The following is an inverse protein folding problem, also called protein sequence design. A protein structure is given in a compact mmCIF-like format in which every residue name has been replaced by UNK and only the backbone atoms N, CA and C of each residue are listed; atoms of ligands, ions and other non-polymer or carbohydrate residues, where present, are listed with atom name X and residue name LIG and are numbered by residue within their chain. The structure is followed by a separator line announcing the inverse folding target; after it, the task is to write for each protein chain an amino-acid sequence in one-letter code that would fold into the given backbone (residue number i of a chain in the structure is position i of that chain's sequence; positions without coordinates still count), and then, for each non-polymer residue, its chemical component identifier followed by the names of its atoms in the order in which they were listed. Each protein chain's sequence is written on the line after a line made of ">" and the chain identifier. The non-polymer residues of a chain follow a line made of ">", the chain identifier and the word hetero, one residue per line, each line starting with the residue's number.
data_IF_776262424514
#
_entry.id   IF_776262424514
#
_cell.length_a   1.000
_cell.length_b   1.000
_cell.length_c   1.000
_cell.angle_alpha   90.00
_cell.angle_beta   90.00
_cell.angle_gamma   90.00
#
_symmetry.space_group_name_H-M   'P 1'
#
loop_
_entity.id
_entity.type
_entity.pdbx_description
1 polymer ?
#
# COMPACT_ATOMS: atom_id res chain seq x y z
N UNK A 1 16.39 -8.14 16.62
CA UNK A 1 15.73 -7.78 16.78
C UNK A 1 15.47 -6.35 16.46
N UNK A 2 14.18 -5.85 15.86
CA UNK A 2 14.17 -4.26 15.30
C UNK A 2 14.32 -3.30 16.51
N UNK A 3 14.72 -2.50 16.84
CA UNK A 3 15.03 -1.90 17.67
C UNK A 3 14.41 -0.23 17.55
N UNK A 4 13.03 0.01 17.36
CA UNK A 4 12.51 0.85 17.30
C UNK A 4 11.70 1.29 15.41
N UNK A 5 12.09 0.04 14.49
CA UNK A 5 11.30 0.05 13.38
C UNK A 5 11.19 -1.12 13.09
N UNK A 6 9.64 -1.42 13.13
CA UNK A 6 8.80 -2.74 12.89
C UNK A 6 8.45 -2.61 11.63
N UNK A 7 9.11 -3.72 10.59
CA UNK A 7 8.99 -4.31 9.36
C UNK A 7 9.89 -5.50 8.75
N UNK A 8 9.97 -5.62 7.86
CA UNK A 8 10.71 -6.88 6.89
C UNK A 8 11.87 -5.66 6.41
N UNK A 9 11.53 -4.62 6.44
CA UNK A 9 12.80 -3.59 5.77
C UNK A 9 13.98 -3.52 6.97
N UNK A 10 13.58 -3.40 7.67
CA UNK A 10 15.32 -3.31 9.24
C UNK A 10 15.45 -4.04 9.87
N UNK A 11 16.48 -4.88 10.32
CA UNK A 11 16.81 -5.62 11.54
C UNK A 11 18.22 -5.46 12.18
N UNK A 12 18.08 -5.21 13.26
CA UNK A 12 19.46 -5.27 13.83
C UNK A 12 19.36 -6.81 14.72
N UNK A 13 21.17 -7.53 14.27
CA UNK A 13 21.61 -8.28 14.49
C UNK A 13 22.75 -8.56 15.20
N UNK A 14 22.83 -8.17 16.77
CA UNK A 14 24.13 -8.77 17.73
C UNK A 14 25.22 -10.14 17.33
N UNK A 15 26.40 -9.56 17.04
CA UNK A 15 27.31 -10.30 16.61
C UNK A 15 28.06 -10.40 17.83
N UNK A 16 28.12 -11.86 18.30
CA UNK A 16 28.59 -12.29 19.80
C UNK A 16 29.95 -13.14 19.43
N UNK A 17 31.39 -12.52 20.45
CA UNK A 17 32.17 -13.65 20.42
C UNK A 17 32.34 -13.53 22.31
N UNK A 18 32.68 -14.88 22.72
CA UNK A 18 32.59 -15.21 24.08
C UNK A 18 31.66 -14.54 25.04
N UNK A 19 30.74 -14.59 24.51
CA UNK A 19 29.86 -13.95 25.67
C UNK A 19 29.55 -12.26 25.77
N UNK A 20 30.34 -11.77 24.87
CA UNK A 20 30.23 -10.03 24.70
C UNK A 20 29.67 -10.13 23.42
N UNK A 21 28.81 -9.17 23.42
CA UNK A 21 28.27 -8.48 22.28
C UNK A 21 29.57 -6.97 21.36
N UNK A 22 29.80 -7.84 20.37
CA UNK A 22 31.11 -6.94 20.05
C UNK A 22 30.64 -6.11 18.55
N UNK A 23 29.59 -6.38 18.13
CA UNK A 23 29.27 -5.72 17.16
C UNK A 23 27.50 -5.62 16.59
N UNK A 24 27.46 -4.66 15.71
CA UNK A 24 25.87 -5.11 15.57
C UNK A 24 25.85 -5.16 14.33
N UNK A 25 25.30 -5.98 13.06
CA UNK A 25 24.74 -6.37 12.16
C UNK A 25 23.60 -5.72 11.13
N UNK A 26 23.42 -4.51 10.82
CA UNK A 26 22.40 -3.77 10.55
C UNK A 26 22.03 -4.46 9.14
N UNK A 27 20.83 -5.04 9.27
CA UNK A 27 20.35 -5.19 7.63
C UNK A 27 19.42 -4.20 7.01
N UNK A 28 19.30 -3.76 6.37
CA UNK A 28 18.38 -2.82 5.84
C UNK A 28 18.14 -3.32 4.35
N UNK A 29 16.75 -3.31 3.91
CA UNK A 29 16.01 -3.89 2.70
C UNK A 29 15.94 -2.34 1.64
N UNK A 30 16.54 -2.00 0.76
CA UNK A 30 15.65 -0.83 0.03
C UNK A 30 15.18 -1.77 -1.67
N UNK A 31 14.03 -1.55 -1.59
CA UNK A 31 13.28 -2.44 -2.90
C UNK A 31 13.44 -4.42 -2.67
N UNK A 32 14.49 -4.55 -3.67
CA UNK A 32 14.74 -5.88 -3.64
C UNK A 32 16.26 -5.98 -3.70
N UNK A 33 16.50 -5.45 -2.66
CA UNK A 33 18.35 -5.42 -2.43
C UNK A 33 18.42 -5.26 -0.65
N UNK A 34 18.87 -6.32 -0.37
CA UNK A 34 19.73 -6.20 1.23
C UNK A 34 20.86 -5.98 1.53
N UNK A 35 21.08 -4.63 2.36
CA UNK A 35 22.61 -4.14 2.53
C UNK A 35 22.71 -4.38 3.96
N UNK A 36 24.13 -4.77 4.56
CA UNK A 36 24.26 -5.09 5.77
C UNK A 36 25.26 -4.24 5.96
N UNK A 37 25.23 -3.48 6.85
CA UNK A 37 26.37 -2.44 7.86
C UNK A 37 26.92 -2.86 8.49
N UNK A 38 28.12 -2.11 8.99
CA UNK A 38 28.58 -3.04 10.37
C UNK A 38 27.96 -1.40 10.97
N UNK A 39 27.37 -1.68 12.19
CA UNK A 39 27.02 -0.75 13.51
C UNK A 39 27.65 -0.76 14.89
N UNK A 40 28.92 0.25 14.64
CA UNK A 40 29.30 -0.08 16.03
C UNK A 40 28.84 1.48 17.23
N UNK A 41 27.64 1.27 17.65
CA UNK A 41 26.99 1.83 18.43
C UNK A 41 27.36 1.48 19.95
N UNK A 42 27.61 2.30 20.84
CA UNK A 42 27.88 1.77 22.48
C UNK A 42 27.13 1.65 23.10
N UNK A 43 25.64 2.04 23.21
CA UNK A 43 24.37 2.25 23.91
C UNK A 43 23.89 0.83 23.32
N UNK A 44 23.35 1.08 22.11
CA UNK A 44 23.08 -0.39 21.04
C UNK A 44 23.47 -1.98 21.69
N UNK A 45 25.16 -1.71 21.32
CA UNK A 45 25.54 -2.77 21.90
C UNK A 45 25.33 -3.00 23.31
N UNK A 46 25.21 -2.14 24.17
CA UNK A 46 25.38 -2.29 25.72
C UNK A 46 23.98 -2.74 26.06
N UNK A 47 22.94 -2.39 25.30
CA UNK A 47 21.40 -2.74 25.48
C UNK A 47 21.39 -4.65 25.05
N UNK A 48 21.90 -4.50 23.86
CA UNK A 48 21.92 -6.07 23.33
C UNK A 48 22.63 -6.67 24.30
N UNK A 49 23.92 -6.86 24.52
CA UNK A 49 24.55 -7.19 25.91
C UNK A 49 23.63 -7.94 26.93
N UNK A 50 23.05 -6.52 27.66
CA UNK A 50 21.80 -6.97 28.54
C UNK A 50 20.40 -7.46 28.30
N UNK A 51 19.90 -8.14 26.86
CA UNK A 51 19.04 -8.10 26.14
C UNK A 51 19.26 -9.47 26.45
N UNK A 52 20.28 -10.14 26.07
CA UNK A 52 21.10 -11.57 25.84
C UNK A 52 21.66 -12.17 27.14
N UNK A 53 22.16 -11.97 27.67
CA UNK A 53 22.65 -12.00 29.50
C UNK A 53 21.99 -11.86 30.93
N UNK A 54 21.28 -10.68 30.59
CA UNK A 54 20.60 -10.38 31.97
C UNK A 54 18.97 -10.99 32.05
N UNK A 55 18.68 -10.92 33.21
CA UNK A 55 16.87 -11.68 33.60
C UNK A 55 15.99 -10.31 33.28
N UNK A 56 15.38 -10.47 31.92
CA UNK A 56 13.97 -9.07 31.80
C UNK A 56 13.34 -9.68 33.12
N UNK A 57 13.10 -8.28 33.66
CA UNK A 57 12.51 -7.90 35.06
C UNK A 57 10.96 -7.78 34.61
N UNK A 58 11.06 -6.40 34.02
CA UNK A 58 9.98 -6.30 33.05
C UNK A 58 9.83 -5.38 31.90
N UNK A 59 8.87 -5.70 31.53
CA UNK A 59 9.06 -4.48 29.56
C UNK A 59 7.31 -3.86 29.90
N UNK A 60 8.03 -2.81 29.73
CA UNK A 60 6.22 -1.98 29.10
C UNK A 60 6.36 -1.13 27.91
N UNK A 61 5.32 -1.16 27.73
CA UNK A 61 4.54 -0.13 26.53
C UNK A 61 3.78 0.93 26.98
N UNK A 62 4.38 2.23 26.78
CA UNK A 62 3.44 3.50 26.82
C UNK A 62 3.15 4.01 25.88
N UNK A 63 1.49 4.20 25.10
CA UNK A 63 1.25 4.54 24.06
C UNK A 63 0.55 6.33 24.80
N UNK A 64 1.50 7.07 24.75
CA UNK A 64 1.35 8.70 25.36
C UNK A 64 0.57 9.38 24.17
N UNK A 65 -0.58 8.64 24.46
CA UNK A 65 -1.46 9.02 23.41
C UNK A 65 -2.48 10.52 24.16
N UNK A 66 -1.47 11.72 24.80
CA UNK A 66 -2.32 12.77 25.32
C UNK A 66 -3.31 12.91 24.57
N UNK A 67 -4.65 12.70 24.86
CA UNK A 67 -5.90 13.11 24.45
C UNK A 67 -6.06 14.93 24.52
N UNK A 68 -4.84 15.41 24.35
CA UNK A 68 -4.88 16.95 24.10
C UNK A 68 -5.01 16.83 22.34
N UNK A 69 -6.97 18.01 22.44
CA UNK A 69 -7.60 17.83 20.85
C UNK A 69 -6.22 18.30 19.80
N UNK A 70 -4.91 18.33 20.00
CA UNK A 70 -3.90 19.01 19.06
C UNK A 70 -2.50 18.38 18.93
N UNK A 71 -2.72 17.52 19.42
CA UNK A 71 -1.10 16.76 18.76
C UNK A 71 -0.81 15.98 17.66
N UNK A 72 0.10 16.74 17.07
CA UNK A 72 -0.12 15.92 15.28
C UNK A 72 1.19 15.10 15.16
N UNK A 73 1.58 14.25 16.67
CA UNK A 73 2.37 13.02 15.85
C UNK A 73 1.75 12.15 17.18
N UNK A 74 1.54 10.83 16.92
CA UNK A 74 1.47 10.03 17.70
C UNK A 74 3.10 9.44 18.68
N UNK A 75 3.22 9.55 19.75
CA UNK A 75 4.60 9.34 20.27
C UNK A 75 4.40 7.54 20.64
N UNK A 76 5.01 6.88 20.01
CA UNK A 76 5.05 5.77 21.49
C UNK A 76 6.14 5.23 22.32
N UNK A 77 6.30 5.40 23.35
CA UNK A 77 7.57 5.28 24.34
C UNK A 77 7.74 3.59 24.91
N UNK A 78 8.14 3.10 24.09
CA UNK A 78 9.08 1.82 24.96
C UNK A 78 9.82 1.87 25.88
N UNK A 79 9.65 1.44 26.99
CA UNK A 79 10.37 1.09 27.80
C UNK A 79 11.19 -0.26 28.53
N UNK A 80 12.25 -0.93 28.22
CA UNK A 80 12.37 -1.93 28.54
C UNK A 80 13.13 -1.92 29.75
N UNK A 81 13.11 -2.70 30.99
CA UNK A 81 13.87 -2.55 32.00
C UNK A 81 14.71 -3.85 32.63
N UNK A 82 15.80 -3.54 32.42
CA UNK A 82 17.04 -4.51 31.71
C UNK A 82 17.56 -5.00 33.74
N UNK A 83 17.22 -6.35 34.32
CA UNK A 83 17.69 -6.67 35.72
C UNK A 83 19.29 -6.83 35.62
N UNK A 84 19.61 -7.71 36.44
CA UNK A 84 21.40 -7.57 36.71
C UNK A 84 21.39 -9.41 35.78
N UNK A 85 22.63 -9.52 35.09
CA UNK A 85 23.68 -10.20 34.63
C UNK A 85 23.31 -11.25 35.24
N UNK A 86 22.98 -12.68 35.12
CA UNK A 86 22.87 -13.90 35.36
C UNK A 86 24.12 -14.21 36.24
N UNK A 87 23.81 -13.94 37.31
CA UNK A 87 24.55 -14.58 38.71
C UNK A 87 24.90 -13.28 39.23
N UNK A 88 24.40 -12.38 39.00
CA UNK A 88 24.28 -10.91 40.11
C UNK A 88 23.12 -10.72 40.96
N UNK A 89 22.99 -10.86 42.01
CA UNK A 89 21.93 -10.60 42.52
C UNK A 89 21.16 -8.50 43.28
N UNK A 90 22.58 -7.97 42.77
CA UNK A 90 22.64 -6.34 43.84
C UNK A 90 23.03 -5.57 42.61
N UNK A 91 22.16 -5.11 41.59
CA UNK A 91 22.80 -4.07 40.61
C UNK A 91 21.51 -3.44 40.36
N UNK A 92 21.86 -2.22 40.09
CA UNK A 92 20.85 -1.38 39.78
C UNK A 92 20.05 -1.11 38.76
N UNK A 93 19.11 -1.66 38.01
CA UNK A 93 18.25 -1.79 37.07
C UNK A 93 18.54 -0.84 35.99
N UNK A 94 19.14 -1.49 34.86
CA UNK A 94 19.49 -0.46 33.68
C UNK A 94 18.20 -0.06 32.96
N UNK A 95 17.26 1.07 32.54
CA UNK A 95 16.41 1.10 31.82
C UNK A 95 16.47 1.65 30.78
N UNK A 96 16.35 1.66 29.34
CA UNK A 96 16.06 1.62 28.07
C UNK A 96 15.21 2.06 27.66
N UNK A 97 14.20 3.51 27.41
CA UNK A 97 13.88 3.80 26.84
C UNK A 97 13.54 4.43 25.17
N UNK A 98 12.79 4.40 24.52
CA UNK A 98 13.02 4.74 23.12
C UNK A 98 11.34 5.69 22.69
N UNK A 99 11.54 6.42 22.04
CA UNK A 99 10.13 7.04 21.38
C UNK A 99 10.15 7.21 20.24
N UNK A 100 9.27 7.08 19.16
CA UNK A 100 9.22 6.76 18.07
C UNK A 100 7.69 7.36 17.93
N UNK A 101 8.31 8.40 17.42
CA UNK A 101 6.76 9.46 17.29
C UNK A 101 6.54 9.35 15.32
N UNK A 102 5.14 8.78 15.14
CA UNK A 102 4.61 8.96 13.86
C UNK A 102 3.82 9.75 13.57
N UNK A 103 3.67 10.53 12.22
CA UNK A 103 2.62 12.01 11.55
C UNK A 103 1.53 11.36 11.36
N UNK A 104 0.28 11.90 11.64
CA UNK A 104 -1.02 11.19 11.44
C UNK A 104 -1.81 12.75 10.74
N UNK A 105 -1.86 12.46 9.58
CA UNK A 105 -2.38 13.12 8.50
C UNK A 105 -3.59 13.80 9.03
N UNK A 106 -4.49 13.44 9.61
CA UNK A 106 -5.79 14.00 10.05
C UNK A 106 -6.12 15.01 10.90
N UNK A 107 -4.94 15.58 11.15
CA UNK A 107 -5.07 16.85 11.79
C UNK A 107 -5.09 18.33 11.44
N UNK A 108 -6.05 18.37 10.05
CA UNK A 108 -5.51 20.10 9.50
C UNK A 108 -4.56 20.82 9.08
N UNK A 109 -4.35 21.11 7.81
CA UNK A 109 -3.72 22.17 7.54
C UNK A 109 -2.21 22.55 7.79
N UNK A 110 -1.53 22.09 7.42
CA UNK A 110 0.57 22.65 7.21
C UNK A 110 1.01 21.84 6.65
N UNK A 111 1.65 22.75 5.89
CA UNK A 111 2.76 22.28 5.08
C UNK A 111 3.93 21.11 5.85
N UNK A 112 4.03 20.18 5.16
CA UNK A 112 4.54 18.99 5.45
C UNK A 112 6.09 19.52 6.39
N UNK A 113 6.71 19.18 7.05
CA UNK A 113 7.86 19.41 7.69
C UNK A 113 9.39 19.77 6.32
N UNK A 114 9.90 20.45 6.17
CA UNK A 114 10.61 20.64 5.04
C UNK A 114 11.33 19.05 6.02
N UNK A 115 11.37 18.65 4.13
CA UNK A 115 12.70 17.39 4.16
C UNK A 115 14.23 18.06 4.50
N UNK A 116 14.86 17.01 5.77
CA UNK A 116 16.27 17.23 5.50
C UNK A 116 17.13 16.91 4.63
N UNK A 117 17.69 17.65 3.65
CA UNK A 117 18.84 17.40 2.85
C UNK A 117 19.17 15.57 3.01
N UNK A 118 19.64 14.83 2.21
CA UNK A 118 20.08 13.98 2.23
C UNK A 118 20.82 14.08 3.20
N UNK A 119 21.66 13.60 4.04
CA UNK A 119 22.75 13.61 4.39
C UNK A 119 24.03 13.35 3.58
N UNK A 120 24.51 14.46 3.24
CA UNK A 120 25.57 14.81 2.35
C UNK A 120 26.36 13.52 2.36
N UNK A 121 26.79 13.10 1.30
CA UNK A 121 27.20 11.86 0.69
C UNK A 121 29.07 12.01 2.45
N UNK A 122 29.11 11.78 2.70
CA UNK A 122 30.03 11.25 3.84
C UNK A 122 31.84 11.28 3.15
N UNK A 123 31.39 11.03 1.83
CA UNK A 123 32.60 10.55 0.60
C UNK A 123 32.67 11.37 -0.76
N UNK A 124 32.17 12.68 -0.29
CA UNK A 124 32.70 13.80 -0.86
C UNK A 124 33.78 14.17 -0.86
N UNK A 125 34.77 13.28 -1.77
CA UNK A 125 36.58 13.16 -2.03
C UNK A 125 36.59 11.93 -2.70
N UNK A 126 36.91 11.76 -4.31
CA UNK A 126 37.69 10.96 -5.15
C UNK A 126 37.64 10.05 -5.70
N UNK A 127 36.56 9.80 -6.69
CA UNK A 127 37.10 8.85 -7.87
C UNK A 127 37.14 7.81 -7.94
N UNK A 128 36.47 7.23 -8.77
CA UNK A 128 36.15 6.11 -10.13
C UNK A 128 36.04 4.90 -9.32
N UNK A 129 34.90 4.20 -9.93
CA UNK A 129 34.12 2.90 -10.34
C UNK A 129 33.38 2.20 -9.46
N UNK A 130 32.15 1.97 -11.14
CA UNK A 130 31.00 1.66 -10.15
C UNK A 130 30.97 0.11 -10.27
N UNK A 131 30.15 -0.21 -8.83
CA UNK A 131 30.22 -1.40 -8.44
C UNK A 131 28.84 -1.28 -6.82
N UNK A 132 28.01 -2.18 -7.89
CA UNK A 132 26.42 -2.27 -6.85
C UNK A 132 26.72 -3.19 -5.75
N UNK A 133 27.48 -3.45 -4.46
CA UNK A 133 27.84 -3.76 -3.08
C UNK A 133 26.45 -4.53 -2.32
N UNK A 134 25.15 -4.23 -3.38
CA UNK A 134 24.32 -4.95 -2.03
C UNK A 134 23.91 -6.20 -2.38
N UNK A 135 23.43 -7.36 -1.62
CA UNK A 135 23.32 -8.56 -1.90
C UNK A 135 21.76 -8.29 -2.55
N UNK A 136 21.36 -9.56 -3.48
CA UNK A 136 20.35 -9.90 -3.98
C UNK A 136 19.11 -10.74 -2.98
N UNK A 137 17.77 -10.13 -2.65
CA UNK A 137 16.99 -10.80 -2.03
C UNK A 137 16.71 -11.90 -2.99
N UNK A 138 16.26 -12.87 -2.08
CA UNK A 138 15.69 -14.44 -2.73
C UNK A 138 14.34 -14.07 -2.54
N UNK A 139 14.09 -13.15 -3.14
CA UNK A 139 12.27 -13.01 -3.68
C UNK A 139 12.00 -13.62 -5.16
N UNK A 140 11.13 -14.60 -5.35
CA UNK A 140 11.77 -15.07 -6.73
C UNK A 140 11.73 -13.85 -7.44
N UNK A 141 11.83 -13.41 -8.86
CA UNK A 141 12.09 -12.57 -9.97
C UNK A 141 10.70 -11.51 -10.00
N UNK A 142 10.80 -10.54 -9.64
CA UNK A 142 9.32 -9.96 -8.98
C UNK A 142 8.60 -10.12 -10.72
N UNK A 143 7.41 -10.35 -10.48
CA UNK A 143 6.59 -10.81 -11.89
C UNK A 143 5.88 -9.36 -12.19
N UNK A 144 6.26 -8.93 -13.41
CA UNK A 144 6.37 -7.44 -13.64
C UNK A 144 5.05 -7.79 -14.10
N UNK A 145 4.60 -8.31 -14.80
CA UNK A 145 3.53 -8.50 -15.58
C UNK A 145 1.91 -9.09 -15.14
N UNK A 146 1.57 -7.84 -15.06
CA UNK A 146 0.05 -7.64 -14.13
C UNK A 146 -0.75 -8.97 -15.06
N UNK A 147 -0.72 -9.45 -15.51
CA UNK A 147 -1.36 -11.05 -16.16
C UNK A 147 -1.13 -12.24 -15.15
N UNK A 148 -0.49 -12.12 -15.12
CA UNK A 148 0.44 -13.44 -13.91
C UNK A 148 0.33 -13.08 -12.91
N UNK A 149 0.29 -11.59 -12.14
CA UNK A 149 -0.55 -11.36 -11.03
C UNK A 149 -1.71 -11.51 -10.73
N UNK A 150 -2.54 -11.26 -11.48
CA UNK A 150 -3.85 -11.44 -11.80
C UNK A 150 -4.48 -12.83 -11.86
N UNK A 151 -3.84 -13.49 -12.58
CA UNK A 151 -3.62 -15.24 -12.47
C UNK A 151 -3.51 -16.17 -11.20
N UNK A 152 -2.55 -15.81 -10.52
CA UNK A 152 -2.23 -15.68 -8.88
C UNK A 152 -3.17 -15.60 -8.18
N UNK A 153 -3.74 -14.27 -8.14
CA UNK A 153 -5.00 -13.67 -7.29
C UNK A 153 -6.09 -14.42 -7.88
N UNK A 154 -6.27 -14.68 -9.09
CA UNK A 154 -7.38 -15.82 -9.22
C UNK A 154 -7.69 -16.58 -8.87
N UNK A 155 -6.17 -16.95 -8.45
CA UNK A 155 -6.38 -18.64 -8.06
C UNK A 155 -6.36 -18.68 -6.13
N UNK A 156 -6.29 -17.64 -5.82
CA UNK A 156 -6.13 -17.60 -4.17
C UNK A 156 -7.60 -17.95 -3.57
N UNK A 157 -7.65 -18.10 -2.87
CA UNK A 157 -9.30 -18.71 -2.92
C UNK A 157 -9.88 -17.58 -1.74
N UNK A 158 -9.33 -17.16 -0.89
CA UNK A 158 -9.86 -16.09 0.19
C UNK A 158 -10.05 -14.77 -0.77
N UNK A 159 -9.19 -14.87 -1.73
CA UNK A 159 -9.83 -13.61 -2.52
C UNK A 159 -10.72 -13.75 -3.92
N UNK A 160 -11.23 -15.31 -3.73
CA UNK A 160 -12.66 -16.00 -4.71
C UNK A 160 -13.49 -16.25 -3.98
N UNK A 161 -13.41 -16.24 -2.77
CA UNK A 161 -14.27 -16.35 -1.54
C UNK A 161 -14.91 -14.61 -1.35
N UNK A 162 -14.62 -13.66 -1.75
CA UNK A 162 -14.53 -12.12 -1.56
C UNK A 162 -15.32 -11.91 -2.70
N UNK A 163 -14.81 -12.33 -3.85
CA UNK A 163 -15.62 -11.72 -5.03
C UNK A 163 -17.06 -12.48 -4.80
N UNK A 164 -16.75 -13.61 -5.17
CA UNK A 164 -18.48 -15.12 -4.44
C UNK A 164 -19.45 -13.84 -3.38
N UNK A 165 -18.36 -13.07 -2.51
CA UNK A 165 -19.67 -12.72 -1.16
C UNK A 165 -20.40 -11.44 -2.08
N UNK A 166 -19.51 -10.77 -2.66
CA UNK A 166 -19.87 -9.56 -3.21
C UNK A 166 -20.88 -9.66 -4.86
N UNK A 167 -20.00 -10.94 -5.67
CA UNK A 167 -20.72 -10.71 -6.64
C UNK A 167 -22.58 -11.13 -6.79
N UNK A 168 -23.38 -10.91 -5.97
CA UNK A 168 -24.93 -11.62 -5.85
C UNK A 168 -25.59 -10.21 -6.26
N UNK A 169 -27.14 -10.81 -6.40
CA UNK A 169 -27.97 -10.15 -6.94
C UNK A 169 -28.84 -9.24 -5.29
N UNK A 170 -28.18 -9.85 -4.49
CA UNK A 170 -29.13 -9.05 -2.78
C UNK A 170 -27.63 -8.35 -2.43
N UNK A 171 -26.42 -8.19 -2.96
CA UNK A 171 -25.81 -7.16 -2.50
C UNK A 171 -25.51 -5.70 -3.71
N UNK A 172 -26.16 -6.16 -5.62
CA UNK A 172 -26.24 -5.44 -6.18
C UNK A 172 -27.90 -4.26 -5.73
N UNK A 173 -28.75 -4.97 -5.17
CA UNK A 173 -29.74 -4.22 -4.70
C UNK A 173 -30.00 -3.45 -3.34
N UNK A 174 -28.85 -3.35 -2.67
CA UNK A 174 -28.70 -3.05 -1.49
C UNK A 174 -28.89 -1.26 -1.70
N UNK A 175 -29.28 -0.63 -0.40
CA UNK A 175 -29.28 1.02 -0.67
C UNK A 175 -27.66 1.52 -0.79
N UNK A 176 -26.72 1.13 -0.35
CA UNK A 176 -25.16 1.30 0.00
C UNK A 176 -24.24 0.41 -0.69
N UNK A 177 -23.14 0.77 -0.98
CA UNK A 177 -22.17 -0.16 -1.92
C UNK A 177 -21.34 -1.04 -0.61
N UNK A 178 -20.85 -2.01 -1.51
CA UNK A 178 -19.86 -3.21 0.06
C UNK A 178 -18.58 -3.45 -0.59
N UNK A 179 -17.58 -3.14 0.36
CA UNK A 179 -16.35 -3.62 -0.44
C UNK A 179 -15.39 -4.05 1.15
N UNK A 180 -14.41 -4.56 0.29
CA UNK A 180 -13.10 -5.06 1.43
C UNK A 180 -11.95 -4.19 1.01
N UNK A 181 -11.20 -4.29 1.98
CA UNK A 181 -9.66 -3.73 1.56
C UNK A 181 -8.73 -4.89 1.70
N UNK A 182 -7.98 -5.24 0.73
CA UNK A 182 -6.74 -6.27 1.14
C UNK A 182 -5.71 -5.67 2.28
N UNK A 183 -5.50 -6.17 2.95
CA UNK A 183 -4.20 -5.54 3.66
C UNK A 183 -2.78 -6.37 3.91
N UNK A 184 -1.66 -6.15 4.06
CA UNK A 184 -0.25 -6.81 4.34
C UNK A 184 -0.54 -7.47 5.62
N UNK A 185 -0.36 -8.52 5.91
CA UNK A 185 -0.27 -9.24 7.09
C UNK A 185 0.59 -10.85 6.73
N UNK A 186 0.74 -11.68 7.59
CA UNK A 186 1.43 -13.23 7.64
C UNK A 186 0.94 -13.83 6.50
N UNK A 187 -0.63 -13.58 6.57
CA UNK A 187 -1.36 -13.79 5.09
C UNK A 187 -2.11 -12.80 4.97
N UNK A 188 -2.62 -12.64 3.74
CA UNK A 188 -3.44 -11.75 3.10
C UNK A 188 -4.77 -11.46 4.12
N UNK A 189 -5.32 -10.70 4.79
CA UNK A 189 -6.40 -10.55 4.92
C UNK A 189 -7.40 -9.65 4.71
N UNK A 190 -8.67 -9.78 4.81
CA UNK A 190 -9.74 -8.42 3.74
C UNK A 190 -10.34 -8.20 5.34
N UNK A 191 -10.46 -6.49 5.10
CA UNK A 191 -10.97 -6.08 6.28
C UNK A 191 -12.34 -4.87 5.38
N UNK A 192 -13.94 -4.97 6.02
CA UNK A 192 -14.75 -4.77 5.44
C UNK A 192 -14.82 -3.03 5.57
N UNK A 193 -14.94 -2.60 4.31
CA UNK A 193 -14.79 -1.22 3.86
C UNK A 193 -16.23 -0.35 4.92
N UNK A 194 -15.84 0.84 5.05
CA UNK A 194 -16.96 1.10 5.98
C UNK A 194 -18.19 2.77 4.90
N UNK A 195 -19.03 2.21 5.12
CA UNK A 195 -19.50 3.08 4.65
C UNK A 195 -19.72 4.99 4.65
N UNK A 196 -20.16 6.05 4.09
CA UNK A 196 -20.23 7.24 4.67
C UNK A 196 -21.63 7.57 4.79
N UNK A 197 -21.75 8.73 4.99
CA UNK A 197 -23.08 9.26 4.67
C UNK A 197 -23.88 9.77 3.84
N UNK A 198 -22.70 10.16 2.55
CA UNK A 198 -22.51 10.51 1.20
C UNK A 198 -22.12 9.05 0.24
N UNK A 199 -22.75 7.88 0.47
CA UNK A 199 -22.55 6.44 -0.26
C UNK A 199 -21.54 6.29 -0.92
N UNK A 200 -20.40 6.85 -0.05
CA UNK A 200 -18.44 6.55 -0.10
C UNK A 200 -18.06 5.38 0.50
N UNK A 201 -17.08 4.91 0.09
CA UNK A 201 -16.71 4.05 0.74
C UNK A 201 -15.33 4.30 1.37
N UNK A 202 -15.33 4.00 2.66
CA UNK A 202 -13.76 4.52 3.13
C UNK A 202 -12.60 3.19 3.65
N UNK A 203 -11.62 3.38 3.80
CA UNK A 203 -10.09 2.07 3.91
C UNK A 203 -10.67 2.65 5.55
N UNK A 204 -10.44 1.13 6.29
CA UNK A 204 -10.61 1.27 7.44
C UNK A 204 -8.93 2.35 7.47
N UNK A 205 -8.61 2.22 9.19
CA UNK A 205 -7.33 3.14 9.76
C UNK A 205 -6.49 2.41 9.57
N UNK A 206 -5.31 3.14 9.09
CA UNK A 206 -4.00 2.34 8.71
C UNK A 206 -3.34 2.49 7.26
N UNK A 207 -2.16 2.38 7.34
CA UNK A 207 -1.12 2.10 5.35
C UNK A 207 -0.63 0.59 5.05
N UNK A 208 -1.75 0.14 5.72
CA UNK A 208 -1.12 -1.63 4.88
C UNK A 208 -2.04 -2.04 3.93
N UNK A 209 -2.75 -1.19 3.55
CA UNK A 209 -3.89 -2.02 1.93
C UNK A 209 -3.15 -1.55 0.89
N UNK A 210 -2.65 -2.75 0.38
CA UNK A 210 -2.77 -2.68 -1.29
C UNK A 210 -3.48 -2.75 -2.38
N UNK A 211 -4.46 -3.42 -1.69
CA UNK A 211 -5.87 -3.12 -2.71
C UNK A 211 -7.49 -3.03 -1.90
N UNK A 212 -8.47 -3.04 -2.94
CA UNK A 212 -9.99 -3.31 -2.09
C UNK A 212 -10.93 -3.70 -3.41
N UNK A 213 -12.05 -4.35 -2.84
CA UNK A 213 -12.78 -4.68 -3.70
C UNK A 213 -14.32 -3.92 -3.55
N UNK A 214 -14.71 -3.27 -4.60
CA UNK A 214 -16.86 -2.68 -4.18
C UNK A 214 -17.43 -3.09 -5.24
N UNK A 215 -18.30 -2.87 -4.65
CA UNK A 215 -19.61 -3.25 -5.46
C UNK A 215 -20.75 -2.04 -6.15
N UNK A 216 -21.08 -2.15 -7.72
CA UNK A 216 -22.06 -0.88 -7.89
C UNK A 216 -23.48 -1.41 -7.71
N UNK A 217 -24.03 -0.49 -7.10
CA UNK A 217 -25.57 -0.64 -6.65
C UNK A 217 -26.68 -0.82 -8.56
N UNK A 218 -27.34 -1.34 -8.66
CA UNK A 218 -28.41 -1.72 -9.31
C UNK A 218 -29.74 -1.01 -8.97
N UNK A 219 -29.72 -0.53 -7.55
CA UNK A 219 -30.90 0.13 -6.94
C UNK A 219 -30.49 1.51 -7.15
N UNK A 220 -29.92 1.77 -7.74
CA UNK A 220 -29.50 3.24 -8.11
C UNK A 220 -29.42 3.95 -9.53
N UNK A 221 -30.34 4.70 -9.94
CA UNK A 221 -30.08 5.33 -11.04
C UNK A 221 -28.86 5.94 -11.65
N UNK A 222 -28.40 5.93 -12.87
CA UNK A 222 -27.23 6.71 -12.74
C UNK A 222 -25.81 6.33 -12.22
N UNK A 223 -25.90 4.64 -11.82
CA UNK A 223 -24.59 4.44 -11.48
C UNK A 223 -23.93 3.62 -12.80
N UNK A 224 -22.99 4.43 -13.23
CA UNK A 224 -22.16 3.78 -13.87
C UNK A 224 -21.25 2.72 -13.30
N UNK A 225 -21.38 1.49 -14.33
CA UNK A 225 -21.16 0.02 -14.20
C UNK A 225 -19.55 0.12 -14.83
N UNK A 226 -18.53 1.40 -14.06
CA UNK A 226 -17.29 0.87 -13.89
C UNK A 226 -16.34 1.66 -12.90
N UNK A 227 -15.14 1.71 -12.97
CA UNK A 227 -14.75 2.67 -11.58
C UNK A 227 -15.00 4.13 -11.92
N UNK A 228 -15.05 5.16 -11.27
CA UNK A 228 -15.17 6.30 -10.98
C UNK A 228 -13.85 7.12 -10.88
N UNK A 229 -13.78 8.35 -11.22
CA UNK A 229 -12.42 9.34 -11.06
C UNK A 229 -11.49 9.29 -9.35
N UNK A 230 -12.73 8.89 -8.64
CA UNK A 230 -12.24 8.68 -6.83
C UNK A 230 -11.74 7.40 -7.14
N UNK A 231 -12.40 6.31 -7.36
CA UNK A 231 -11.41 4.93 -7.50
C UNK A 231 -10.33 5.10 -7.79
N UNK A 232 -10.40 5.84 -9.20
CA UNK A 232 -8.47 6.16 -9.79
C UNK A 232 -7.78 6.69 -8.87
N UNK A 233 -8.75 7.76 -8.50
CA UNK A 233 -7.62 8.48 -7.17
C UNK A 233 -7.09 7.42 -5.94
N UNK A 234 -7.97 6.81 -5.28
CA UNK A 234 -7.90 6.42 -4.13
C UNK A 234 -6.90 4.98 -4.59
N UNK A 235 -7.03 4.19 -5.91
CA UNK A 235 -6.29 3.29 -5.79
C UNK A 235 -4.92 3.60 -5.83
N UNK A 236 -4.67 4.78 -6.42
CA UNK A 236 -2.93 5.54 -6.89
C UNK A 236 -2.37 6.16 -5.73
N UNK A 237 -3.49 6.92 -4.46
CA UNK A 237 -2.64 7.32 -3.66
C UNK A 237 -2.59 6.20 -2.48
N UNK A 238 -4.01 5.42 -2.23
CA UNK A 238 -3.70 4.93 -0.81
C UNK A 238 -2.78 3.04 -1.59
N UNK A 239 -3.23 2.36 -2.03
CA UNK A 239 -2.91 0.71 -2.58
C UNK A 239 -1.91 1.31 -3.37
N UNK A 240 -1.17 2.08 -4.62
CA UNK A 240 0.27 1.63 -4.95
C UNK A 240 1.34 2.46 -3.91
N UNK A 241 0.92 3.61 -3.31
CA UNK A 241 1.74 4.22 -2.37
C UNK A 241 2.27 2.72 -1.20
N UNK A 242 1.22 2.48 -0.70
CA UNK A 242 1.12 1.25 0.09
C UNK A 242 1.74 -0.08 -0.27
N UNK A 243 1.77 0.04 -1.34
CA UNK A 243 2.28 -1.54 -1.78
C UNK A 243 4.02 -0.98 -2.31
N UNK A 244 4.36 -0.25 -2.50
CA UNK A 244 5.29 0.63 -2.56
C UNK A 244 6.28 0.76 -1.15
N UNK A 245 5.29 0.77 -0.59
CA UNK A 245 5.91 0.83 1.05
C UNK A 245 6.24 -0.68 1.65
N UNK A 246 5.07 -1.50 1.77
CA UNK A 246 5.32 -2.92 2.16
C UNK A 246 5.32 -3.81 1.09
N UNK A 247 5.27 -3.99 -0.16
CA UNK A 247 5.43 -5.12 -0.41
C UNK A 247 5.90 -4.61 -2.36
N UNK A 248 5.49 -5.06 -3.14
CA UNK A 248 5.75 -5.00 -4.32
C UNK A 248 4.68 -4.13 -5.09
N UNK A 249 5.15 -3.13 -6.02
CA UNK A 249 3.97 -2.29 -6.55
C UNK A 249 3.42 -2.81 -7.17
N UNK A 250 3.83 -3.80 -7.98
CA UNK A 250 2.75 -4.43 -8.20
C UNK A 250 2.05 -5.79 -7.71
N UNK A 251 1.87 -5.58 -6.69
CA UNK A 251 0.80 -6.09 -5.50
C UNK A 251 -0.64 -5.07 -5.89
N UNK A 252 -0.20 -4.02 -6.10
CA UNK A 252 -1.55 -2.88 -5.91
C UNK A 252 -2.85 -3.51 -6.63
N UNK A 253 -3.57 -3.48 -6.70
CA UNK A 253 -5.08 -3.70 -7.09
C UNK A 253 -6.07 -2.66 -6.86
N UNK A 254 -6.94 -2.08 -7.56
CA UNK A 254 -8.63 -2.22 -7.21
C UNK A 254 -9.40 -2.54 -8.66
N UNK A 255 -10.73 -3.29 -7.69
CA UNK A 255 -11.56 -3.84 -8.44
C UNK A 255 -13.24 -3.70 -7.94
N UNK A 256 -13.75 -3.46 -8.81
CA UNK A 256 -15.02 -2.97 -8.87
C UNK A 256 -15.87 -4.25 -9.40
N UNK A 257 -16.97 -4.79 -8.98
CA UNK A 257 -17.73 -5.68 -9.09
C UNK A 257 -19.13 -5.66 -9.93
N UNK A 258 -20.00 -5.36 -10.58
CA UNK A 258 -21.21 -4.95 -10.88
C UNK A 258 -21.95 -5.84 -11.99
N UNK A 259 -22.91 -5.33 -11.40
CA UNK A 259 -24.28 -6.32 -12.73
C UNK A 259 -23.93 -6.41 -13.69
N UNK A 260 -23.01 -5.71 -14.46
CA UNK A 260 -22.56 -5.80 -15.68
C UNK A 260 -20.99 -6.36 -16.28
N UNK A 261 -20.18 -6.41 -15.42
CA UNK A 261 -19.44 -6.81 -15.22
C UNK A 261 -18.18 -6.32 -14.49
N UNK A 262 -17.21 -6.92 -13.96
CA UNK A 262 -16.09 -6.84 -13.00
C UNK A 262 -14.85 -6.05 -13.63
N UNK A 263 -14.08 -5.24 -13.00
CA UNK A 263 -13.11 -4.60 -13.64
C UNK A 263 -12.26 -4.34 -12.41
N UNK A 264 -10.69 -4.48 -13.35
CA UNK A 264 -9.66 -4.56 -12.64
C UNK A 264 -8.46 -3.35 -12.61
N UNK A 265 -8.34 -2.14 -11.62
CA UNK A 265 -6.88 -1.58 -11.81
C UNK A 265 -6.01 -2.76 -11.29
N UNK A 266 -4.66 -2.47 -12.47
CA UNK A 266 -3.42 -2.69 -11.62
C UNK A 266 -2.45 -1.65 -12.26
N UNK A 267 -1.01 -1.46 -11.54
CA UNK A 267 -0.22 -0.64 -11.74
C UNK A 267 1.19 -1.41 -11.68
N UNK A 268 1.80 -1.20 -13.01
CA UNK A 268 2.97 -1.76 -13.55
C UNK A 268 4.09 -0.67 -13.60
N UNK A 269 4.01 0.52 -13.18
CA UNK A 269 4.80 1.79 -13.50
C UNK A 269 5.83 2.17 -12.38
N UNK A 270 6.78 3.15 -12.27
CA UNK A 270 7.78 3.36 -11.76
C UNK A 270 7.38 3.65 -10.47
N UNK A 271 6.30 4.31 -9.83
CA UNK A 271 5.87 4.43 -8.92
C UNK A 271 6.34 6.47 -9.28
N UNK A 272 7.04 7.03 -10.06
CA UNK A 272 7.21 8.19 -10.44
C UNK A 272 5.98 8.67 -10.67
N UNK A 273 4.87 9.29 -10.60
CA UNK A 273 3.74 9.57 -10.73
C UNK A 273 3.23 10.66 -9.49
N UNK A 274 3.02 12.11 -10.26
CA UNK A 274 2.56 13.14 -9.21
C UNK A 274 1.14 13.38 -9.09
N UNK A 275 0.83 12.78 -8.19
CA UNK A 275 -1.00 13.54 -7.81
C UNK A 275 -0.66 14.87 -7.14
N UNK A 276 -1.24 15.61 -7.42
CA UNK A 276 -1.05 16.95 -7.06
C UNK A 276 -2.72 17.69 -6.06
N UNK A 277 -2.43 18.76 -5.46
CA UNK A 277 -4.29 19.16 -4.93
C UNK A 277 -4.59 19.50 -6.05
N UNK A 278 -6.02 19.15 -5.93
CA UNK A 278 -6.78 19.28 -6.67
C UNK A 278 -7.38 18.45 -7.92
N UNK A 279 -5.90 17.29 -8.44
CA UNK A 279 -6.45 16.70 -9.35
C UNK A 279 -7.37 15.51 -9.50
N UNK A 280 -8.00 15.34 -8.55
CA UNK A 280 -9.02 14.52 -7.76
C UNK A 280 -10.45 15.31 -9.10
N UNK A 281 -10.23 16.84 -8.09
CA UNK A 281 -12.01 17.30 -8.93
C UNK A 281 -11.47 17.73 -10.37
N UNK A 282 -10.25 17.74 -10.56
CA UNK A 282 -10.19 18.08 -12.66
C UNK A 282 -10.95 16.52 -13.07
N UNK A 283 -10.37 15.82 -12.47
CA UNK A 283 -10.70 14.57 -13.33
C UNK A 283 -11.99 14.20 -13.29
N UNK A 284 -12.60 14.73 -11.80
CA UNK A 284 -14.48 14.37 -11.63
C UNK A 284 -14.92 15.60 -12.78
N UNK A 285 -14.65 16.89 -13.13
CA UNK A 285 -14.81 17.90 -13.80
C UNK A 285 -14.94 17.15 -15.35
N UNK A 286 -13.78 17.05 -15.57
CA UNK A 286 -13.66 16.16 -17.24
C UNK A 286 -14.48 14.65 -17.49
N UNK A 287 -14.46 13.87 -16.00
CA UNK A 287 -15.34 12.58 -16.34
C UNK A 287 -16.75 13.14 -16.75
N UNK A 288 -17.24 13.65 -15.76
CA UNK A 288 -18.96 14.63 -15.65
C UNK A 288 -19.40 15.21 -16.98
N UNK A 289 -18.76 15.93 -17.48
CA UNK A 289 -18.70 16.64 -18.52
C UNK A 289 -18.73 15.91 -19.54
N UNK A 290 -17.50 15.09 -20.24
CA UNK A 290 -17.97 13.77 -21.00
C UNK A 290 -18.87 12.63 -20.69
N UNK A 291 -19.36 12.09 -19.45
CA UNK A 291 -19.99 11.40 -19.60
C UNK A 291 -21.57 12.01 -19.90
N UNK A 292 -21.80 13.47 -19.44
CA UNK A 292 -23.32 14.23 -19.42
C UNK A 292 -23.26 13.76 -21.59
N UNK A 293 -22.51 14.56 -22.24
CA UNK A 293 -21.80 14.69 -23.10
C UNK A 293 -22.38 13.37 -23.83
N UNK A 294 -21.99 11.76 -23.60
CA UNK A 294 -22.21 11.00 -23.92
C UNK A 294 -24.13 10.47 -23.85
N UNK A 295 -24.27 10.90 -22.67
CA UNK A 295 -25.73 10.39 -22.39
C UNK A 295 -26.52 11.25 -23.30
N UNK A 296 -26.06 12.27 -23.81
CA UNK A 296 -26.91 13.62 -24.63
C UNK A 296 -26.78 13.06 -25.76
N UNK A 297 -26.04 12.14 -26.28
CA UNK A 297 -25.48 12.02 -27.78
C UNK A 297 -26.29 10.59 -28.42
N UNK A 298 -25.81 9.72 -27.61
CA UNK A 298 -25.93 8.32 -27.79
C UNK A 298 -27.45 7.49 -27.90
N UNK A 299 -28.27 8.54 -27.04
CA UNK A 299 -29.83 7.92 -26.90
C UNK A 299 -29.90 6.76 -25.69
N UNK A 300 -28.57 6.75 -24.99
CA UNK A 300 -28.66 5.93 -24.07
C UNK A 300 -27.40 5.10 -23.60
N UNK A 301 -26.73 4.81 -22.32
CA UNK A 301 -25.62 4.27 -21.94
C UNK A 301 -25.57 2.55 -22.20
N UNK A 302 -24.91 2.51 -22.87
CA UNK A 302 -24.31 0.90 -23.13
C UNK A 302 -23.01 0.67 -22.63
N UNK A 303 -23.03 -0.59 -22.13
CA UNK A 303 -21.24 -0.71 -21.51
C UNK A 303 -20.22 -0.57 -22.47
N UNK A 304 -20.30 -0.88 -23.40
CA UNK A 304 -19.01 -0.56 -24.75
C UNK A 304 -18.49 0.89 -24.68
N UNK A 305 -19.60 2.00 -24.49
CA UNK A 305 -19.52 2.93 -24.47
C UNK A 305 -18.78 3.72 -22.74
N UNK A 306 -19.24 3.35 -21.82
CA UNK A 306 -18.61 3.36 -20.64
C UNK A 306 -17.19 2.80 -20.69
N UNK A 307 -17.00 1.64 -20.79
CA UNK A 307 -15.71 1.06 -21.37
C UNK A 307 -14.44 1.99 -22.10
N UNK A 308 -15.28 2.83 -22.87
CA UNK A 308 -14.65 3.48 -24.20
C UNK A 308 -14.31 4.85 -23.40
N UNK A 309 -15.16 5.73 -22.66
CA UNK A 309 -14.97 6.87 -22.09
C UNK A 309 -14.18 6.51 -20.77
N UNK A 310 -13.79 5.85 -20.14
CA UNK A 310 -12.86 5.57 -19.21
C UNK A 310 -11.74 4.99 -19.16
N UNK A 311 -11.79 4.32 -20.95
CA UNK A 311 -10.59 4.09 -20.99
C UNK A 311 -9.64 5.01 -21.46
N UNK A 312 -10.46 6.22 -22.65
CA UNK A 312 -9.90 7.19 -22.76
C UNK A 312 -9.58 8.51 -21.64
N UNK A 313 -10.33 8.42 -20.22
CA UNK A 313 -10.11 9.03 -19.60
C UNK A 313 -8.99 8.40 -18.77
N UNK A 314 -8.42 7.16 -18.38
CA UNK A 314 -7.32 6.46 -18.32
C UNK A 314 -6.33 7.20 -18.91
N UNK A 315 -6.31 7.33 -20.60
CA UNK A 315 -5.28 6.88 -21.50
C UNK A 315 -5.01 8.92 -21.79
N UNK A 316 -5.85 9.97 -21.65
CA UNK A 316 -5.88 11.20 -21.66
C UNK A 316 -5.74 12.19 -20.59
N UNK A 317 -6.48 11.69 -19.27
CA UNK A 317 -6.60 12.68 -18.58
C UNK A 317 -5.70 12.23 -17.34
N UNK A 318 -5.50 10.73 -16.67
CA UNK A 318 -4.82 10.51 -15.73
C UNK A 318 -3.51 10.18 -16.72
N UNK A 319 -3.20 9.95 -17.42
CA UNK A 319 -1.88 9.84 -18.39
C UNK A 319 -0.84 9.39 -17.55
N UNK A 320 -0.57 8.15 -16.83
CA UNK A 320 -0.08 8.20 -15.95
C UNK A 320 0.40 6.37 -16.59
N UNK A 321 1.61 6.19 -16.76
CA UNK A 321 2.14 5.34 -17.17
C UNK A 321 2.23 4.32 -16.30
N UNK A 322 2.16 2.69 -16.68
CA UNK A 322 1.75 1.76 -15.60
C UNK A 322 0.50 1.51 -14.91
N UNK A 323 -0.81 2.54 -15.39
CA UNK A 323 -1.77 2.20 -14.84
C UNK A 323 -2.68 1.96 -16.19
N UNK A 324 -3.30 0.36 -15.38
CA UNK A 324 -3.38 -0.36 -16.65
C UNK A 324 -5.03 -1.17 -15.75
N UNK A 325 -6.10 -0.93 -17.27
CA UNK A 325 -7.83 -1.68 -16.46
C UNK A 325 -8.05 -2.90 -17.53
N UNK A 326 -8.32 -3.73 -16.39
CA UNK A 326 -8.39 -5.19 -17.19
C UNK A 326 -10.13 -5.20 -16.85
N UNK A 327 -10.98 -5.91 -18.04
CA UNK A 327 -12.17 -6.81 -17.36
C UNK A 327 -11.86 -8.48 -17.31
N UNK A 328 -12.37 -8.72 -15.88
CA UNK A 328 -12.76 -9.97 -15.68
C UNK A 328 -13.91 -10.95 -16.60
N UNK A 329 -14.09 -12.24 -16.19
CA UNK A 329 -15.36 -12.89 -16.76
C UNK A 329 -15.59 -13.28 -15.51
N UNK A 330 -16.74 -13.36 -15.18
CA UNK A 330 -17.18 -13.40 -14.11
C UNK A 330 -17.29 -15.46 -13.47
N UNK A 331 -17.63 -15.93 -14.45
CA UNK A 331 -17.33 -17.23 -14.84
C UNK A 331 -16.16 -18.06 -14.74
N UNK A 332 -15.11 -17.55 -15.62
CA UNK A 332 -13.46 -17.91 -15.06
C UNK A 332 -12.55 -17.67 -14.60
N UNK A 333 -13.15 -16.40 -14.91
CA UNK A 333 -12.08 -15.33 -13.91
C UNK A 333 -10.86 -14.84 -14.87
N UNK A 334 -11.18 -15.08 -16.06
CA UNK A 334 -10.23 -14.99 -17.38
C UNK A 334 -10.12 -13.20 -17.04
N UNK A 335 -9.16 -12.63 -17.36
CA UNK A 335 -8.86 -10.93 -17.29
C UNK A 335 -8.25 -11.20 -18.94
N UNK A 336 -8.85 -9.90 -19.29
CA UNK A 336 -8.68 -9.01 -20.65
C UNK A 336 -8.55 -7.30 -20.64
N UNK A 337 -7.02 -6.90 -20.77
CA UNK A 337 -6.77 -5.24 -20.57
C UNK A 337 -7.94 -4.97 -21.64
N UNK A 338 -8.20 -3.98 -21.27
CA UNK A 338 -8.62 -2.52 -21.90
C UNK A 338 -7.83 -1.38 -22.16
N UNK A 339 -7.56 -0.74 -23.77
CA UNK A 339 -7.29 0.07 -23.89
C UNK A 339 -7.35 0.90 -24.94
N UNK A 340 -7.70 1.93 -24.74
CA UNK A 340 -8.28 3.65 -25.43
C UNK A 340 -7.97 3.53 -26.88
N UNK A 341 -8.20 3.05 -27.87
CA UNK A 341 -7.97 2.97 -29.36
C UNK A 341 -8.23 4.11 -30.29
N UNK A 342 -8.64 5.60 -29.66
CA UNK A 342 -9.20 6.57 -30.45
C UNK A 342 -10.41 6.61 -30.49
N UNK A 343 -10.95 7.86 -31.26
CA UNK A 343 -12.76 7.88 -30.81
C UNK A 343 -13.33 7.47 -31.56
N UNK A 344 -13.03 6.92 -32.70
CA UNK A 344 -13.90 6.15 -33.98
C UNK A 344 -13.70 4.37 -33.91
N UNK A 345 -12.69 4.52 -33.39
CA UNK A 345 -12.36 2.89 -32.77
C UNK A 345 -12.93 2.03 -31.43
N UNK A 346 -13.56 0.78 -31.66
CA UNK A 346 -14.04 0.11 -30.22
C UNK A 346 -12.37 -0.10 -29.21
N UNK A 347 -13.12 -0.02 -28.41
CA UNK A 347 -11.76 -0.75 -27.20
C UNK A 347 -11.02 -1.36 -27.87
N UNK A 348 -9.85 -1.54 -27.43
CA UNK A 348 -8.68 -2.69 -27.47
C UNK A 348 -8.62 -3.50 -26.72
N UNK A 349 -9.06 -4.31 -27.27
CA UNK A 349 -9.12 -5.77 -26.21
C UNK A 349 -8.13 -7.02 -26.29
N UNK A 350 -7.07 -7.11 -25.09
CA UNK A 350 -5.78 -7.84 -25.24
C UNK A 350 -6.18 -8.48 -24.13
N UNK A 351 -6.35 -9.87 -24.22
CA UNK A 351 -6.42 -11.74 -23.57
C UNK A 351 -5.46 -11.53 -22.91
N UNK A 352 -5.44 -11.70 -21.44
CA UNK A 352 -4.31 -12.04 -20.85
C UNK A 352 -3.61 -13.64 -21.31
N UNK A 353 -2.78 -13.89 -21.30
CA UNK A 353 -2.24 -15.50 -22.10
C UNK A 353 -2.58 -16.06 -20.90
N UNK A 354 -2.95 -17.14 -20.90
CA UNK A 354 -2.89 -18.39 -20.17
C UNK A 354 -1.78 -18.73 -19.46
#
# INVERSE_FOLDING_TARGET
>A
MSYGQFGEKYLLVPIVKKDKVILLMEAVRKGNRLYFYEKNDADLLTFFQHALYSNIISHSEVIDGNTAAKAKYVCSTRTIVIGCLNGQTDCEPVSYSNMVCDWQEDSGGGVPPKSFPPLGDPFGGGGGGGGDDGYEYPDPPEEKNPCAKMQAQNSNQAFKDKISELDKKEVFDKTEETGFAAAYGPQTTYESLANTANDNLIFPPGNKYFGYIHTHLDSKDGVIKIFSPADVFTFLTTCVRNSQLNGTITDAYGMVITSQGNYILKYSGDSNYGIGPNIKAQWQTWYNREYSNLIENSGGLNQSDVEKLFTKFLKEKVNINGLEVYKSDKVTGSTTKLEYNGKDNPVKSTPCPN
#
